data_IF_265257592869
#
_entry.id   IF_265257592869
#
_cell.length_a   1.000
_cell.length_b   1.000
_cell.length_c   1.000
_cell.angle_alpha   90.00
_cell.angle_beta   90.00
_cell.angle_gamma   90.00
#
_symmetry.space_group_name_H-M   'P 1'
#
loop_
_entity.id
_entity.type
_entity.pdbx_description
1 polymer ?
#
# COMPACT_ATOMS: atom_id res chain seq x y z
N UNK A 1 -14.25 -10.71 -26.11
CA UNK A 1 -14.68 -11.90 -25.59
C UNK A 1 -14.39 -12.57 -24.62
N UNK A 2 -13.63 -13.28 -25.37
CA UNK A 2 -12.94 -14.77 -25.14
C UNK A 2 -11.65 -14.18 -23.76
N UNK A 3 -11.02 -13.23 -23.53
CA UNK A 3 -10.28 -12.81 -22.76
C UNK A 3 -10.59 -12.46 -21.52
N UNK A 4 -11.65 -11.99 -21.05
CA UNK A 4 -12.53 -11.69 -20.04
C UNK A 4 -12.97 -13.29 -19.46
N UNK A 5 -13.80 -14.00 -20.67
CA UNK A 5 -13.99 -15.10 -19.47
C UNK A 5 -13.15 -16.44 -19.19
N UNK A 6 -11.54 -16.23 -19.62
CA UNK A 6 -10.44 -16.73 -18.91
C UNK A 6 -10.21 -16.22 -17.85
N UNK A 7 -9.92 -14.69 -17.74
CA UNK A 7 -9.26 -14.21 -16.48
C UNK A 7 -10.73 -14.61 -15.72
N UNK A 8 -11.95 -14.53 -15.59
CA UNK A 8 -12.98 -14.80 -14.82
C UNK A 8 -12.78 -15.93 -14.53
N UNK A 9 -12.30 -17.32 -15.50
CA UNK A 9 -12.53 -18.77 -15.17
C UNK A 9 -10.96 -18.66 -13.88
N UNK A 10 -10.22 -18.31 -14.72
CA UNK A 10 -9.14 -18.08 -13.77
C UNK A 10 -9.55 -17.29 -11.92
N UNK A 11 -10.37 -16.84 -12.07
CA UNK A 11 -10.42 -16.06 -10.64
C UNK A 11 -11.16 -16.93 -9.94
N UNK A 12 -12.29 -17.91 -10.31
CA UNK A 12 -13.34 -18.92 -9.97
C UNK A 12 -12.10 -19.95 -9.30
N UNK A 13 -11.00 -20.26 -10.30
CA UNK A 13 -10.31 -21.66 -9.78
C UNK A 13 -9.61 -21.10 -8.46
N UNK A 14 -8.95 -19.46 -8.71
CA UNK A 14 -8.20 -19.42 -7.64
C UNK A 14 -9.27 -19.55 -6.16
N UNK A 15 -10.32 -18.58 -6.48
CA UNK A 15 -11.46 -18.49 -4.92
C UNK A 15 -11.49 -19.40 -4.27
N UNK A 16 -11.56 -21.05 -4.84
CA UNK A 16 -12.13 -22.38 -4.77
C UNK A 16 -10.60 -23.22 -3.88
N UNK A 17 -9.58 -22.74 -4.59
CA UNK A 17 -8.28 -23.05 -4.21
C UNK A 17 -8.34 -22.50 -3.01
N UNK A 18 -8.35 -21.64 -2.68
CA UNK A 18 -8.19 -20.30 -1.51
C UNK A 18 -9.38 -20.67 -0.20
N UNK A 19 -10.34 -21.43 -0.76
CA UNK A 19 -11.66 -21.67 0.29
C UNK A 19 -11.01 -22.88 0.74
N UNK A 20 -10.62 -23.75 -0.22
CA UNK A 20 -9.74 -25.68 0.47
C UNK A 20 -8.96 -25.22 0.96
N UNK A 21 -7.95 -24.69 1.16
CA UNK A 21 -6.91 -24.18 1.90
C UNK A 21 -7.35 -23.88 2.77
N UNK A 22 -8.33 -22.48 2.95
CA UNK A 22 -8.85 -22.52 4.38
C UNK A 22 -9.81 -23.19 5.44
N UNK A 23 -10.41 -24.07 4.44
CA UNK A 23 -11.10 -25.13 5.52
C UNK A 23 -10.03 -26.07 6.08
N UNK A 24 -8.90 -26.33 5.55
CA UNK A 24 -7.73 -27.38 5.98
C UNK A 24 -7.22 -26.60 6.81
N UNK A 25 -6.93 -25.19 6.81
CA UNK A 25 -5.74 -24.61 8.21
C UNK A 25 -6.80 -24.79 9.53
N UNK A 26 -8.36 -23.93 9.12
CA UNK A 26 -9.03 -23.96 10.35
C UNK A 26 -9.59 -25.62 10.90
N UNK A 27 -9.64 -26.45 10.00
CA UNK A 27 -9.91 -27.79 10.26
C UNK A 27 -8.57 -28.78 11.47
N UNK A 28 -7.54 -28.15 11.08
CA UNK A 28 -6.43 -28.13 11.55
C UNK A 28 -6.14 -27.63 13.18
N UNK A 29 -6.87 -26.10 12.62
CA UNK A 29 -6.70 -25.50 14.16
C UNK A 29 -7.50 -25.88 15.53
N UNK A 30 -8.78 -26.13 14.71
CA UNK A 30 -9.99 -26.63 15.44
C UNK A 30 -9.75 -27.88 15.93
N UNK A 31 -8.86 -28.89 15.69
CA UNK A 31 -8.53 -29.85 16.63
C UNK A 31 -7.86 -29.79 17.88
N UNK A 32 -6.68 -28.48 17.80
CA UNK A 32 -5.89 -28.01 18.98
C UNK A 32 -6.61 -27.27 19.86
N UNK A 33 -7.96 -27.03 19.16
CA UNK A 33 -8.59 -25.94 20.17
C UNK A 33 -9.53 -26.80 21.42
N UNK A 34 -9.65 -28.14 20.64
CA UNK A 34 -11.05 -29.03 21.14
C UNK A 34 -10.40 -29.89 22.32
N UNK A 35 -8.80 -29.69 22.15
CA UNK A 35 -8.08 -29.98 23.76
C UNK A 35 -7.41 -28.58 24.55
N UNK A 36 -8.38 -27.64 24.65
CA UNK A 36 -8.15 -26.92 25.66
C UNK A 36 -6.79 -25.83 25.23
N UNK A 37 -6.41 -25.75 24.26
CA UNK A 37 -4.96 -24.83 24.08
C UNK A 37 -5.23 -23.61 23.43
N UNK A 38 -4.70 -22.32 23.83
CA UNK A 38 -4.73 -21.27 23.33
C UNK A 38 -3.88 -20.90 22.08
N UNK A 39 -4.24 -20.63 20.95
CA UNK A 39 -3.94 -20.85 19.67
C UNK A 39 -3.47 -19.20 19.28
N UNK A 40 -1.96 -19.36 19.34
CA UNK A 40 -0.85 -18.22 18.81
C UNK A 40 -1.35 -17.83 17.29
N UNK A 41 -1.36 -16.55 17.01
CA UNK A 41 -1.39 -16.24 15.56
C UNK A 41 0.20 -16.60 14.71
N UNK A 42 0.90 -17.18 15.50
CA UNK A 42 2.08 -17.87 14.57
C UNK A 42 1.71 -19.29 14.43
N UNK A 43 0.90 -20.18 15.65
CA UNK A 43 -0.04 -21.05 15.20
C UNK A 43 -0.46 -21.25 13.66
N UNK A 44 -1.02 -20.10 13.72
CA UNK A 44 -2.49 -19.82 12.20
C UNK A 44 -1.44 -19.60 11.15
N UNK A 45 -0.46 -19.27 11.40
CA UNK A 45 0.86 -18.76 9.66
C UNK A 45 1.48 -19.80 9.51
N UNK A 46 2.00 -20.86 10.82
CA UNK A 46 2.54 -21.99 10.60
C UNK A 46 1.35 -23.31 9.92
N UNK A 47 0.71 -23.02 10.18
CA UNK A 47 -0.44 -24.31 9.31
C UNK A 47 -0.84 -23.62 7.89
N UNK A 48 -0.90 -22.36 7.77
CA UNK A 48 -1.03 -21.75 6.23
C UNK A 48 -0.02 -22.25 5.61
N UNK A 49 1.34 -22.22 6.15
CA UNK A 49 2.52 -22.39 5.53
C UNK A 49 2.43 -23.73 5.05
N UNK A 50 1.99 -24.88 6.10
CA UNK A 50 2.57 -26.27 6.10
C UNK A 50 0.80 -26.85 5.03
N UNK A 51 -0.59 -26.15 5.06
CA UNK A 51 -1.22 -26.45 3.79
C UNK A 51 -0.98 -25.94 2.34
N UNK A 52 0.02 -24.80 2.28
CA UNK A 52 0.41 -24.66 0.91
C UNK A 52 1.05 -25.43 0.57
N UNK A 53 2.26 -25.79 1.39
CA UNK A 53 3.11 -27.18 1.06
C UNK A 53 2.58 -27.87 0.81
N UNK A 54 1.92 -28.74 1.57
CA UNK A 54 1.25 -30.01 0.80
C UNK A 54 0.00 -30.15 0.19
N UNK A 55 -0.38 -29.27 -0.43
CA UNK A 55 -1.09 -28.88 -1.86
C UNK A 55 -0.29 -28.73 -2.95
N UNK A 56 0.91 -28.77 -2.83
CA UNK A 56 2.04 -28.47 -3.67
C UNK A 56 2.15 -26.93 -4.26
N UNK A 57 1.66 -26.12 -3.50
CA UNK A 57 1.56 -24.33 -3.78
C UNK A 57 2.92 -23.98 -3.44
N UNK A 58 4.31 -24.56 -3.63
CA UNK A 58 5.66 -24.11 -2.99
C UNK A 58 5.90 -22.73 -3.41
N UNK A 59 5.13 -22.30 -4.73
CA UNK A 59 6.18 -21.13 -5.06
C UNK A 59 5.34 -20.18 -4.02
N UNK A 60 3.55 -20.24 -3.89
CA UNK A 60 3.11 -19.31 -2.75
C UNK A 60 3.90 -19.37 -1.88
N UNK A 61 3.94 -20.55 -1.11
CA UNK A 61 4.47 -21.35 0.03
C UNK A 61 5.99 -19.95 0.63
N UNK A 62 6.21 -19.91 -0.66
CA UNK A 62 7.59 -19.49 -0.07
C UNK A 62 7.36 -17.82 -0.23
N UNK A 63 6.38 -17.30 -1.00
CA UNK A 63 6.38 -15.72 -1.23
C UNK A 63 5.64 -15.46 0.20
N UNK A 64 4.82 -16.20 0.48
CA UNK A 64 3.90 -16.60 2.16
C UNK A 64 5.16 -16.64 3.03
N UNK A 65 5.92 -17.29 3.74
CA UNK A 65 6.96 -16.92 3.91
C UNK A 65 7.90 -15.59 3.94
N UNK A 66 8.33 -15.13 3.33
CA UNK A 66 8.94 -14.46 3.04
C UNK A 66 8.38 -13.19 3.06
N UNK A 67 7.02 -12.89 2.82
CA UNK A 67 5.99 -11.81 2.97
C UNK A 67 5.81 -11.72 4.76
N UNK A 68 5.64 -13.05 5.46
CA UNK A 68 5.70 -12.56 7.00
C UNK A 68 6.65 -12.14 7.37
N UNK A 69 7.99 -12.35 7.20
CA UNK A 69 9.14 -12.49 7.49
C UNK A 69 9.36 -10.86 7.60
N UNK A 70 9.30 -10.14 6.62
CA UNK A 70 9.47 -8.92 5.71
C UNK A 70 8.18 -7.94 7.26
N UNK A 71 7.16 -8.79 7.35
CA UNK A 71 5.86 -7.93 7.81
C UNK A 71 6.73 -8.17 9.35
N UNK A 72 7.36 -8.97 9.56
CA UNK A 72 7.40 -9.51 11.36
C UNK A 72 9.05 -8.54 11.30
N UNK A 73 9.79 -8.02 10.26
CA UNK A 73 10.81 -7.11 10.15
C UNK A 73 10.09 -5.87 10.93
N UNK A 74 9.46 -5.59 9.69
CA UNK A 74 8.58 -4.23 10.00
C UNK A 74 7.99 -3.93 11.47
N UNK A 75 7.34 -4.45 11.48
CA UNK A 75 7.11 -4.59 13.24
C UNK A 75 7.71 -4.43 13.97
N UNK A 76 8.83 -5.14 14.11
CA UNK A 76 9.75 -5.12 14.88
C UNK A 76 10.44 -3.36 14.73
N UNK A 77 10.96 -3.38 13.41
CA UNK A 77 11.30 -1.88 13.35
C UNK A 77 10.55 -0.79 13.66
N UNK A 78 9.36 -1.10 13.81
CA UNK A 78 8.09 -0.34 14.10
C UNK A 78 7.91 0.44 15.55
N UNK A 79 8.22 -0.88 15.84
CA UNK A 79 8.29 -1.48 17.63
C UNK A 79 9.42 -0.73 17.90
N UNK A 80 10.60 -0.53 17.70
CA UNK A 80 11.86 -0.28 18.36
C UNK A 80 11.82 1.85 17.94
N UNK A 81 11.55 1.99 16.96
CA UNK A 81 11.12 3.49 16.56
C UNK A 81 9.93 4.39 17.68
N UNK A 82 9.04 3.47 17.91
CA UNK A 82 8.03 4.13 18.91
C UNK A 82 8.34 3.59 20.53
N UNK A 83 9.67 3.06 20.75
CA UNK A 83 10.32 3.31 21.99
C UNK A 83 11.71 4.38 21.60
N UNK A 84 11.91 4.74 20.60
CA UNK A 84 12.83 5.89 20.60
C UNK A 84 12.58 6.99 20.02
N UNK A 85 11.62 7.01 19.75
CA UNK A 85 10.33 8.25 19.93
C UNK A 85 9.38 8.61 21.03
N UNK A 86 9.50 7.94 21.61
CA UNK A 86 8.59 8.02 22.78
C UNK A 86 7.28 8.57 22.55
N UNK A 87 7.29 9.22 23.80
CA UNK A 87 5.95 10.10 24.61
C UNK A 87 6.35 10.72 23.15
N UNK A 88 6.84 11.67 22.74
CA UNK A 88 6.67 13.01 21.93
C UNK A 88 5.69 12.41 20.24
N UNK A 89 6.08 11.34 20.28
CA UNK A 89 5.42 10.91 18.56
C UNK A 89 3.65 10.48 18.93
N UNK A 90 3.51 10.58 19.91
CA UNK A 90 1.95 10.01 20.69
C UNK A 90 1.36 11.19 21.22
N UNK A 91 1.98 12.64 21.39
CA UNK A 91 1.44 13.96 21.70
C UNK A 91 1.02 14.36 20.17
N UNK A 92 1.98 14.30 19.13
CA UNK A 92 2.18 15.05 17.83
C UNK A 92 0.69 15.00 17.13
N UNK A 93 -0.24 15.95 16.60
CA UNK A 93 -0.99 15.93 15.88
C UNK A 93 -0.66 16.26 14.20
N UNK A 94 -1.30 15.65 13.42
CA UNK A 94 -1.59 15.64 12.14
C UNK A 94 -2.62 16.39 11.50
N UNK A 95 -2.77 17.49 10.69
CA UNK A 95 -3.66 17.78 9.97
C UNK A 95 -3.86 17.39 8.55
N UNK A 96 -5.13 16.48 8.83
CA UNK A 96 -5.26 15.83 7.38
C UNK A 96 -5.36 16.82 6.09
N UNK A 97 -5.79 16.50 4.90
CA UNK A 97 -6.79 17.61 3.80
C UNK A 97 -7.47 17.98 4.24
N UNK A 98 -8.80 17.47 4.79
CA UNK A 98 -10.17 17.82 4.98
C UNK A 98 -10.03 18.72 6.23
N UNK A 99 -9.04 19.16 6.92
CA UNK A 99 -8.46 20.26 8.06
C UNK A 99 -8.95 19.22 8.85
N UNK A 100 -9.33 18.05 9.39
CA UNK A 100 -9.64 17.70 10.44
C UNK A 100 -7.97 17.15 11.13
N UNK A 101 -7.72 17.32 12.85
CA UNK A 101 -6.87 16.44 13.29
C UNK A 101 -6.57 15.42 14.07
N UNK A 102 -5.91 14.21 13.58
CA UNK A 102 -5.76 13.03 14.51
C UNK A 102 -4.32 13.05 14.63
N UNK A 103 -4.06 12.52 15.94
CA UNK A 103 -2.93 11.93 16.32
C UNK A 103 -1.74 11.23 15.31
N UNK A 104 -0.56 11.72 14.99
CA UNK A 104 0.63 11.04 14.25
C UNK A 104 0.40 9.77 14.33
N UNK A 105 0.38 8.75 13.54
CA UNK A 105 0.60 7.06 13.58
C UNK A 105 1.42 6.27 12.61
N UNK A 106 2.75 6.46 13.50
CA UNK A 106 4.07 5.89 12.89
C UNK A 106 3.94 4.61 12.15
N UNK A 107 2.82 3.68 12.98
CA UNK A 107 2.34 2.64 11.84
C UNK A 107 1.45 3.03 10.34
N UNK A 108 0.95 4.06 10.62
CA UNK A 108 0.43 4.36 8.99
C UNK A 108 0.91 4.90 7.89
N UNK A 109 2.11 5.47 8.44
CA UNK A 109 2.99 5.63 7.82
C UNK A 109 3.99 5.00 7.56
N UNK A 110 4.52 4.14 8.44
CA UNK A 110 5.28 3.17 8.15
C UNK A 110 4.83 1.94 6.80
N UNK A 111 3.62 1.75 7.46
CA UNK A 111 2.97 0.75 6.53
C UNK A 111 2.65 1.42 4.77
N UNK A 112 2.04 2.71 4.63
CA UNK A 112 2.16 3.12 3.57
C UNK A 112 3.28 3.17 2.85
N UNK A 113 4.65 3.58 3.70
CA UNK A 113 5.72 3.37 2.52
C UNK A 113 6.14 2.33 2.05
N UNK A 114 5.70 1.16 3.23
CA UNK A 114 6.05 -0.18 3.03
C UNK A 114 5.20 -0.87 1.65
N UNK A 115 3.95 -0.27 1.52
CA UNK A 115 3.69 -0.69 0.25
C UNK A 115 3.64 -0.15 -0.82
N UNK A 116 3.79 1.26 -1.35
CA UNK A 116 4.91 1.83 -1.53
C UNK A 116 6.37 1.31 -2.57
N UNK A 117 6.87 0.60 -1.53
CA UNK A 117 8.39 0.08 -1.74
C UNK A 117 8.01 -1.54 -2.60
N UNK A 118 6.74 -2.00 -2.45
CA UNK A 118 6.69 -3.15 -3.18
C UNK A 118 7.64 -3.78 -4.45
N UNK A 119 7.93 -4.27 -4.57
CA UNK A 119 8.69 -4.87 -5.72
C UNK A 119 10.15 -3.77 -5.82
N UNK A 120 10.49 -2.76 -4.84
CA UNK A 120 12.10 -2.25 -4.81
C UNK A 120 12.64 -3.18 -4.00
N UNK A 121 14.20 -3.36 -4.54
CA UNK A 121 14.91 -3.79 -3.57
C UNK A 121 15.91 -2.76 -2.31
N UNK A 122 15.12 -2.33 -1.45
CA UNK A 122 15.24 -1.43 -0.47
C UNK A 122 14.34 -1.65 0.87
N UNK A 123 15.03 -1.15 2.00
CA UNK A 123 14.45 -1.51 3.30
C UNK A 123 13.81 -0.04 3.32
N UNK A 124 12.20 0.21 2.86
CA UNK A 124 11.08 1.32 3.62
C UNK A 124 11.53 1.93 4.94
N UNK A 125 11.79 1.06 5.73
CA UNK A 125 11.47 1.34 6.92
C UNK A 125 12.81 2.68 7.34
N UNK A 126 14.00 2.37 6.40
CA UNK A 126 15.28 3.62 6.89
C UNK A 126 14.73 4.36 6.48
N UNK A 127 13.84 4.83 5.43
CA UNK A 127 13.04 6.34 5.27
C UNK A 127 12.43 6.51 6.44
N UNK A 128 11.37 6.32 6.66
CA UNK A 128 10.80 6.37 8.22
C UNK A 128 11.60 6.54 8.63
N UNK A 129 12.47 5.69 9.78
CA UNK A 129 13.43 5.92 10.42
C UNK A 129 14.03 7.59 10.46
N UNK A 130 14.72 8.10 8.97
CA UNK A 130 15.29 9.41 9.23
C UNK A 130 14.43 10.35 8.83
N UNK A 131 12.98 10.23 8.59
CA UNK A 131 12.27 11.16 8.72
C UNK A 131 11.81 11.60 9.99
N UNK A 132 11.46 10.33 10.61
CA UNK A 132 10.72 11.00 12.06
C UNK A 132 11.00 11.81 12.75
N UNK A 133 12.64 11.79 13.20
CA UNK A 133 12.76 13.21 13.88
C UNK A 133 12.92 14.54 13.02
N UNK A 134 12.28 15.14 12.18
CA UNK A 134 11.68 16.22 11.46
C UNK A 134 10.35 15.94 11.57
N UNK A 135 9.97 15.49 11.97
CA UNK A 135 8.21 15.36 12.26
C UNK A 135 7.58 16.52 13.84
N UNK A 136 6.94 17.42 13.85
CA UNK A 136 6.40 18.38 14.41
C UNK A 136 5.17 18.47 14.64
N UNK A 137 4.37 19.04 15.37
CA UNK A 137 3.09 18.86 16.04
C UNK A 137 2.58 19.73 15.34
N UNK A 138 1.05 19.55 14.59
CA UNK A 138 0.01 19.79 13.46
C UNK A 138 0.58 20.23 12.07
N UNK A 139 1.79 19.03 11.84
CA UNK A 139 2.24 19.36 10.63
C UNK A 139 1.23 18.86 9.27
N UNK A 140 1.13 18.82 8.11
CA UNK A 140 -0.08 18.80 7.42
C UNK A 140 0.58 17.07 6.53
N UNK A 141 -1.02 16.33 6.46
CA UNK A 141 -0.39 15.24 6.04
C UNK A 141 -0.06 15.21 4.44
N UNK A 142 0.25 15.91 3.36
CA UNK A 142 0.62 16.70 2.58
C UNK A 142 2.58 17.44 2.97
N UNK A 143 2.10 17.67 4.14
CA UNK A 143 3.97 17.86 4.44
C UNK A 143 4.72 16.77 4.89
N UNK A 144 3.96 15.84 5.58
CA UNK A 144 4.39 14.46 5.63
C UNK A 144 4.78 13.76 4.60
N UNK A 145 3.86 13.94 3.52
CA UNK A 145 3.98 12.32 2.28
C UNK A 145 5.57 13.70 1.35
N UNK A 146 5.43 15.14 1.38
CA UNK A 146 7.15 15.43 0.75
C UNK A 146 7.61 15.65 1.50
N UNK A 147 8.13 15.23 2.88
CA UNK A 147 9.25 15.46 3.34
C UNK A 147 9.29 13.46 3.21
N UNK A 148 8.70 12.65 3.57
CA UNK A 148 9.01 11.32 3.16
C UNK A 148 9.49 10.75 1.79
N UNK A 149 8.83 12.07 1.10
CA UNK A 149 9.52 11.53 -0.10
C UNK A 149 10.99 12.50 -0.61
N UNK A 150 11.27 13.51 0.00
CA UNK A 150 12.58 14.17 -0.25
C UNK A 150 13.38 13.28 0.47
N UNK A 151 13.17 12.78 1.83
CA UNK A 151 13.86 11.65 2.47
C UNK A 151 14.31 10.35 1.54
N UNK A 152 13.24 10.04 0.90
CA UNK A 152 13.66 8.76 0.19
C UNK A 152 14.70 9.16 -1.23
N UNK A 153 14.29 10.55 -1.63
CA UNK A 153 15.00 10.69 -2.61
C UNK A 153 16.58 11.17 -2.36
N UNK A 154 17.30 12.21 -1.19
CA UNK A 154 18.42 11.53 -0.51
C UNK A 154 19.33 10.49 -0.51
N UNK A 155 17.96 9.50 0.23
CA UNK A 155 18.79 8.43 -0.37
C UNK A 155 19.06 7.40 -1.31
N UNK A 156 18.87 7.72 -2.48
CA UNK A 156 19.17 6.99 -3.90
C UNK A 156 20.62 7.67 -3.85
N UNK A 157 22.10 8.00 -3.04
CA UNK A 157 23.14 7.52 -2.87
C UNK A 157 23.61 6.27 -2.63
N UNK A 158 22.63 6.14 -1.43
CA UNK A 158 22.54 4.60 -0.99
C UNK A 158 22.19 3.33 -1.99
N UNK A 159 21.19 3.44 -2.56
CA UNK A 159 20.62 2.68 -3.24
C UNK A 159 19.42 3.40 -4.61
N UNK A 160 19.57 3.24 -5.45
CA UNK A 160 18.91 3.75 -6.71
C UNK A 160 17.43 3.75 -6.75
N UNK A 161 16.90 2.53 -6.30
CA UNK A 161 15.50 2.42 -5.89
C UNK A 161 14.89 3.54 -5.15
N UNK A 162 15.06 3.82 -4.17
CA UNK A 162 15.00 4.86 -3.03
C UNK A 162 14.55 6.11 -4.09
N UNK A 163 14.59 6.51 -5.32
CA UNK A 163 14.31 7.46 -6.32
C UNK A 163 12.96 6.90 -6.72
N UNK A 164 12.83 5.58 -7.02
CA UNK A 164 11.36 5.21 -7.48
C UNK A 164 10.27 5.21 -6.52
N UNK A 165 10.86 5.21 -5.35
CA UNK A 165 10.09 4.95 -4.04
C UNK A 165 9.90 6.96 -3.92
N UNK A 166 10.68 7.36 -3.50
CA UNK A 166 10.16 9.16 -3.67
C UNK A 166 9.66 9.42 -4.87
N UNK A 167 9.14 9.07 -5.80
CA UNK A 167 8.42 9.30 -7.31
C UNK A 167 6.80 8.73 -6.70
N UNK A 168 6.93 7.10 -6.48
CA UNK A 168 5.55 6.69 -5.76
C UNK A 168 4.77 7.11 -4.59
N UNK A 169 5.94 8.02 -3.67
CA UNK A 169 5.18 8.95 -2.54
C UNK A 169 4.55 9.85 -2.97
N UNK A 170 5.44 10.75 -4.27
CA UNK A 170 4.59 11.46 -4.14
C UNK A 170 3.36 11.86 -5.46
N UNK A 171 3.27 10.57 -6.36
CA UNK A 171 2.24 10.32 -6.99
C UNK A 171 1.16 9.90 -6.25
N UNK A 172 1.38 8.97 -5.24
CA UNK A 172 -0.05 8.68 -4.45
C UNK A 172 -0.43 9.70 -3.73
N UNK A 173 0.45 10.88 -3.45
CA UNK A 173 0.08 11.92 -2.88
C UNK A 173 -1.16 12.98 -4.12
N UNK A 174 -0.43 12.83 -5.17
CA UNK A 174 -0.75 13.69 -6.01
C UNK A 174 -2.31 13.29 -6.80
N UNK A 175 -1.97 11.77 -6.46
CA UNK A 175 -3.59 11.01 -6.75
C UNK A 175 -4.39 11.39 -5.60
N UNK A 176 -4.46 11.44 -4.83
CA UNK A 176 -5.15 12.26 -3.18
C UNK A 176 -5.91 13.42 -3.59
N UNK A 177 -4.74 14.53 -4.29
CA UNK A 177 -5.47 15.90 -4.48
C UNK A 177 -5.75 16.38 -5.99
N UNK A 178 -5.69 15.11 -6.64
CA UNK A 178 -5.94 15.36 -8.41
C UNK A 178 -7.78 14.37 -8.15
N UNK A 179 -8.66 15.06 -8.93
CA UNK A 179 -9.54 13.77 -9.27
C UNK A 179 -9.35 13.27 -10.68
N UNK A 180 -9.67 11.97 -10.73
CA UNK A 180 -9.54 11.56 -12.13
C UNK A 180 -10.07 11.98 -13.14
N UNK A 181 -9.72 11.97 -14.74
CA UNK A 181 -9.71 12.68 -15.72
C UNK A 181 -11.31 13.27 -16.15
N UNK A 182 -12.03 12.10 -16.11
CA UNK A 182 -13.59 12.45 -16.22
C UNK A 182 -14.26 13.78 -15.32
N UNK A 183 -13.99 13.33 -13.82
CA UNK A 183 -14.29 14.31 -13.14
C UNK A 183 -13.50 15.48 -12.93
N UNK A 184 -12.35 15.68 -13.47
CA UNK A 184 -11.89 17.26 -13.64
C UNK A 184 -11.75 17.65 -14.77
N UNK A 185 -12.35 17.07 -15.91
CA UNK A 185 -13.04 17.75 -17.15
C UNK A 185 -14.22 18.00 -16.90
N UNK A 186 -15.05 17.34 -15.85
CA UNK A 186 -16.53 18.14 -15.46
C UNK A 186 -16.47 19.44 -14.99
N UNK A 187 -15.44 19.49 -13.97
CA UNK A 187 -15.25 20.71 -13.30
C UNK A 187 -14.36 21.74 -13.99
N UNK A 188 -13.40 21.61 -15.12
CA UNK A 188 -13.12 22.68 -15.73
C UNK A 188 -14.62 23.14 -16.50
N UNK A 189 -15.21 22.42 -17.07
CA UNK A 189 -16.60 22.49 -17.78
C UNK A 189 -17.39 23.82 -16.82
N UNK A 190 -17.73 23.03 -15.56
CA UNK A 190 -18.34 23.82 -14.75
C UNK A 190 -17.45 25.60 -14.38
N UNK A 191 -16.76 25.76 -14.25
CA UNK A 191 -15.58 26.71 -14.08
C UNK A 191 -15.92 27.73 -15.44
N UNK A 192 -15.87 27.03 -16.64
CA UNK A 192 -16.57 27.69 -17.91
C UNK A 192 -14.92 27.73 -18.84
N UNK A 193 -13.87 26.55 -18.40
CA UNK A 193 -12.75 26.80 -18.91
C UNK A 193 -12.63 25.97 -19.92
N UNK A 194 -13.76 25.01 -20.51
CA UNK A 194 -13.77 23.79 -21.44
C UNK A 194 -14.93 24.47 -22.09
N UNK A 195 -15.41 24.49 -23.60
CA UNK A 195 -16.17 24.51 -24.38
C UNK A 195 -16.85 23.05 -24.72
N UNK A 196 -18.41 23.69 -24.92
CA UNK A 196 -19.70 22.57 -24.61
C UNK A 196 -19.53 21.51 -25.42
N UNK A 197 -19.02 21.72 -26.61
CA UNK A 197 -19.08 20.66 -27.72
C UNK A 197 -17.77 19.70 -27.17
N UNK A 198 -16.68 19.83 -26.67
CA UNK A 198 -15.66 19.10 -26.05
C UNK A 198 -15.99 18.63 -24.71
N UNK A 199 -16.60 18.94 -24.44
CA UNK A 199 -16.75 18.34 -22.65
C UNK A 199 -18.57 17.26 -23.00
N UNK A 200 -19.20 17.53 -23.98
CA UNK A 200 -20.32 16.42 -24.64
C UNK A 200 -19.43 15.81 -25.02
N UNK A 201 -18.40 15.16 -25.82
CA UNK A 201 -17.79 14.52 -26.37
C UNK A 201 -17.06 13.52 -25.20
N UNK A 202 -16.48 14.21 -24.81
CA UNK A 202 -15.69 13.39 -23.57
C UNK A 202 -16.68 13.03 -22.50
N UNK A 203 -18.01 13.22 -22.39
CA UNK A 203 -19.11 12.75 -20.98
C UNK A 203 -19.89 11.33 -22.10
N UNK A 204 -20.03 11.72 -23.19
CA UNK A 204 -20.69 10.68 -24.07
C UNK A 204 -19.42 9.24 -24.38
N UNK A 205 -18.12 9.42 -24.42
CA UNK A 205 -17.23 8.39 -23.97
C UNK A 205 -16.61 8.03 -22.82
N UNK A 206 -17.25 8.94 -21.77
CA UNK A 206 -16.48 8.95 -20.42
C UNK A 206 -16.09 6.99 -19.89
N UNK A 207 -16.99 6.25 -20.18
CA UNK A 207 -16.59 4.80 -20.04
C UNK A 207 -15.00 4.13 -20.23
N UNK A 208 -15.60 4.62 -22.13
CA UNK A 208 -14.10 4.35 -23.19
C UNK A 208 -13.10 4.62 -22.51
N UNK A 209 -13.18 6.51 -22.32
CA UNK A 209 -11.52 6.82 -22.03
C UNK A 209 -10.99 6.24 -20.67
N UNK A 210 -11.70 6.23 -19.65
CA UNK A 210 -11.58 6.19 -18.17
C UNK A 210 -10.84 4.47 -18.50
N UNK A 211 -11.45 3.69 -19.09
CA UNK A 211 -10.76 2.41 -19.38
C UNK A 211 -9.19 2.26 -19.99
N UNK A 212 -9.41 3.04 -20.49
CA UNK A 212 -7.82 2.89 -21.16
C UNK A 212 -6.91 4.35 -20.70
N UNK A 213 -7.34 4.80 -19.34
CA UNK A 213 -6.20 5.48 -18.50
C UNK A 213 -6.06 4.04 -17.68
N UNK A 214 -4.27 3.85 -17.88
CA UNK A 214 -3.81 3.26 -16.66
C UNK A 214 -2.81 3.69 -15.86
N UNK A 215 -3.58 4.45 -14.31
CA UNK A 215 -3.39 5.27 -13.42
C UNK A 215 -1.76 4.55 -12.58
N UNK A 216 -1.79 3.20 -12.92
CA UNK A 216 -0.22 2.55 -12.00
C UNK A 216 0.82 2.65 -12.99
N UNK A 217 0.45 3.19 -14.40
CA UNK A 217 2.00 3.87 -14.93
C UNK A 217 2.13 4.66 -14.50
N UNK A 218 1.95 5.59 -13.23
CA UNK A 218 2.62 6.85 -13.01
C UNK A 218 3.30 6.68 -11.66
N UNK A 219 3.37 5.04 -11.45
CA UNK A 219 4.28 4.69 -10.18
C UNK A 219 5.57 3.93 -10.65
N UNK A 220 5.72 4.19 -12.52
CA UNK A 220 6.47 3.89 -12.70
C UNK A 220 7.61 4.65 -13.16
N UNK A 221 7.57 5.81 -12.79
CA UNK A 221 8.56 7.18 -13.03
C UNK A 221 9.52 7.38 -12.05
N UNK A 222 10.64 7.58 -12.09
CA UNK A 222 11.68 8.15 -11.44
C UNK A 222 11.62 9.19 -11.22
N UNK A 223 12.01 9.65 -9.62
CA UNK A 223 12.10 11.25 -9.29
C UNK A 223 12.70 12.42 -9.50
N UNK A 224 13.60 12.06 -10.00
CA UNK A 224 14.35 12.86 -11.05
C UNK A 224 14.18 12.92 -12.35
N UNK A 225 13.44 12.22 -12.86
CA UNK A 225 13.06 12.43 -14.57
C UNK A 225 12.21 13.18 -14.88
#
# INVERSE_FOLDING_TARGET
RNDKNKEKEQQDGIHKTVEALTHKVVSALTRRIADGDMIHIEDIQDQVELALMRDEHHKVARAYVLYREQRAASRYHTKKLKEQVGEKASSMMVTKRDGSKEPISLDKITNRVSVLSTGLNIDPIVVVQKAVPGLYSDISSVEIDTYLAETAAALTVEHPDYSYLAARIKVNSLHKETPGFIIATKNLYEDGLLREDYYKKVMQNADSIESVIDYDKDYTFDYFA
#
